data_IF_650537530932
#
_entry.id   IF_650537530932
#
_cell.length_a   1.000
_cell.length_b   1.000
_cell.length_c   1.000
_cell.angle_alpha   90.00
_cell.angle_beta   90.00
_cell.angle_gamma   90.00
#
_symmetry.space_group_name_H-M   'P 1'
#
loop_
_entity.id
_entity.type
_entity.pdbx_description
1 polymer ?
#
# COMPACT_ATOMS: atom_id res chain seq x y z
N UNK A 1 5.92 8.60 -10.14
CA UNK A 1 3.92 8.42 -9.53
C UNK A 1 4.78 7.79 -8.01
N UNK A 2 4.39 8.66 -6.90
CA UNK A 2 4.31 7.92 -5.38
C UNK A 2 2.97 6.94 -4.98
N UNK A 3 3.46 5.63 -4.75
CA UNK A 3 2.19 4.42 -4.33
C UNK A 3 2.38 4.18 -2.94
N UNK A 4 1.28 4.94 -2.13
CA UNK A 4 1.32 4.14 -0.64
C UNK A 4 0.94 2.55 -0.17
N UNK A 5 1.75 1.89 0.16
CA UNK A 5 1.26 0.48 0.44
C UNK A 5 1.07 0.23 1.95
N UNK A 6 0.35 0.32 2.26
CA UNK A 6 -0.46 -0.63 3.91
C UNK A 6 0.04 -1.54 4.15
N UNK A 7 0.48 -2.00 5.47
CA UNK A 7 1.05 -3.19 5.77
C UNK A 7 0.34 -4.21 5.14
N UNK A 8 -1.11 -4.32 5.15
CA UNK A 8 -1.80 -5.30 4.39
C UNK A 8 -1.77 -5.49 3.39
N UNK A 9 -1.38 -4.97 2.48
CA UNK A 9 -0.92 -4.84 0.69
C UNK A 9 0.32 -5.58 1.34
N UNK A 10 1.64 -5.40 1.85
CA UNK A 10 2.48 -5.95 1.62
C UNK A 10 2.89 -7.25 2.76
N UNK A 11 2.23 -7.80 3.50
CA UNK A 11 2.06 -9.26 3.61
C UNK A 11 1.22 -9.70 2.29
N UNK A 12 0.20 -9.68 2.03
CA UNK A 12 -0.36 -9.87 0.98
C UNK A 12 0.47 -10.92 -0.61
N UNK A 13 1.06 -9.23 -0.71
CA UNK A 13 2.41 -9.48 -1.44
C UNK A 13 3.62 -10.87 -1.21
N UNK A 14 3.84 -10.52 -0.27
CA UNK A 14 4.84 -11.29 0.86
C UNK A 14 4.17 -12.88 0.66
N UNK A 15 2.75 -13.26 1.42
CA UNK A 15 1.87 -14.45 1.07
C UNK A 15 1.55 -15.05 -0.49
N UNK A 16 1.81 -14.52 -1.63
CA UNK A 16 1.17 -15.15 -2.52
C UNK A 16 2.00 -14.05 -3.90
N UNK A 17 2.36 -14.99 -4.75
CA UNK A 17 3.07 -14.45 -6.09
C UNK A 17 2.58 -14.36 -7.13
N UNK A 18 1.07 -14.32 -6.78
CA UNK A 18 0.26 -14.54 -8.16
C UNK A 18 -1.04 -13.48 -7.92
N UNK A 19 -0.85 -12.33 -6.79
CA UNK A 19 -1.60 -11.72 -6.30
C UNK A 19 -1.34 -10.48 -6.90
N UNK A 20 -2.75 -9.28 -7.17
CA UNK A 20 -2.27 -7.96 -7.77
C UNK A 20 -1.22 -7.35 -6.74
N UNK A 21 -1.30 -7.79 -5.11
CA UNK A 21 -0.09 -7.02 -4.68
C UNK A 21 1.33 -7.18 -4.56
N UNK A 22 1.43 -8.71 -5.41
CA UNK A 22 2.48 -8.92 -5.76
C UNK A 22 2.98 -8.08 -7.43
N UNK A 23 1.78 -8.58 -8.15
CA UNK A 23 2.21 -7.36 -9.46
C UNK A 23 2.45 -5.60 -9.22
N UNK A 24 1.82 -5.27 -8.09
CA UNK A 24 2.33 -3.90 -7.70
C UNK A 24 4.00 -3.90 -7.97
N UNK A 25 4.33 -4.89 -7.21
CA UNK A 25 5.73 -4.76 -7.24
C UNK A 25 6.99 -4.80 -8.45
N UNK A 26 6.26 -6.15 -9.71
CA UNK A 26 6.85 -6.11 -10.83
C UNK A 26 6.86 -5.16 -11.16
N UNK A 27 5.46 -4.31 -11.85
CA UNK A 27 5.18 -3.44 -12.45
C UNK A 27 5.62 -1.94 -12.37
N UNK A 28 6.11 -1.82 -11.03
CA UNK A 28 6.44 -0.43 -10.48
C UNK A 28 7.37 -0.01 -11.14
N UNK A 29 8.26 -1.01 -11.96
CA UNK A 29 9.90 -0.39 -12.27
C UNK A 29 9.57 0.16 -13.71
N UNK A 30 8.33 -0.63 -14.74
CA UNK A 30 8.38 -0.07 -15.80
C UNK A 30 7.23 0.99 -15.86
N UNK A 31 6.54 0.87 -14.15
CA UNK A 31 5.33 2.19 -14.76
C UNK A 31 5.64 3.29 -14.53
N UNK A 32 7.16 3.16 -13.56
CA UNK A 32 7.74 4.60 -12.75
C UNK A 32 7.40 4.82 -11.51
N UNK A 33 6.43 3.79 -11.21
CA UNK A 33 6.19 3.82 -9.28
C UNK A 33 7.35 4.06 -8.80
N UNK A 34 7.04 5.05 -7.41
CA UNK A 34 7.80 4.66 -6.40
C UNK A 34 7.19 4.13 -5.24
N UNK A 35 7.60 2.62 -5.19
CA UNK A 35 6.73 2.35 -4.13
C UNK A 35 6.98 2.98 -2.24
N UNK A 36 6.03 3.23 -1.76
CA UNK A 36 6.15 4.53 -0.52
C UNK A 36 5.65 3.42 0.38
N UNK A 37 6.17 3.19 1.84
CA UNK A 37 6.05 2.85 3.43
C UNK A 37 5.67 3.51 4.06
N UNK A 38 5.32 3.39 5.68
CA UNK A 38 5.93 3.83 6.56
C UNK A 38 6.41 2.86 7.41
N UNK A 39 7.41 3.47 8.42
CA UNK A 39 7.76 2.83 9.62
C UNK A 39 6.92 2.00 10.77
N UNK A 40 5.33 2.50 11.02
CA UNK A 40 4.70 1.91 11.43
C UNK A 40 3.82 0.23 10.69
N UNK A 41 3.77 0.80 9.32
CA UNK A 41 3.34 -0.31 8.68
C UNK A 41 4.41 -1.33 8.66
N UNK A 42 5.84 -0.90 8.35
CA UNK A 42 6.87 -1.48 8.20
C UNK A 42 6.96 -3.17 9.66
N UNK A 43 6.37 -1.84 11.04
CA UNK A 43 6.59 -3.00 12.00
C UNK A 43 5.16 -3.76 12.07
N UNK A 44 3.92 -3.35 11.34
CA UNK A 44 3.11 -4.42 11.66
C UNK A 44 2.77 -5.85 10.32
N UNK A 45 4.13 -5.37 9.16
CA UNK A 45 4.41 -6.29 8.67
C UNK A 45 5.55 -7.36 9.40
N UNK A 46 5.99 -6.76 9.90
CA UNK A 46 7.21 -7.42 11.25
C UNK A 46 6.47 -8.69 11.90
N UNK A 47 5.55 -8.09 12.71
CA UNK A 47 4.95 -8.64 13.73
C UNK A 47 3.97 -9.67 13.43
N UNK A 48 3.61 -9.59 11.89
CA UNK A 48 2.19 -10.35 11.26
C UNK A 48 3.03 -10.83 10.69
N UNK A 49 5.02 -11.30 10.01
CA UNK A 49 5.15 -12.45 9.26
C UNK A 49 5.52 -13.47 9.77
N UNK A 50 5.20 -14.03 10.93
CA UNK A 50 5.38 -15.30 11.11
C UNK A 50 4.09 -16.16 10.94
N UNK A 51 2.65 -15.34 11.10
CA UNK A 51 1.58 -15.77 10.57
C UNK A 51 1.66 -16.29 9.52
N UNK A 52 2.61 -15.78 7.99
CA UNK A 52 2.25 -16.42 7.11
C UNK A 52 3.86 -17.84 6.82
N UNK A 53 3.35 -18.73 5.68
CA UNK A 53 4.80 -19.65 5.51
C UNK A 53 5.73 -19.08 5.68
N UNK A 54 6.61 -19.95 5.70
CA UNK A 54 8.40 -19.38 5.96
C UNK A 54 9.11 -18.82 4.36
N UNK A 55 8.54 -19.00 3.45
CA UNK A 55 8.56 -18.58 2.40
C UNK A 55 8.46 -17.01 2.05
N UNK A 56 7.02 -16.78 2.79
CA UNK A 56 7.09 -15.41 3.20
C UNK A 56 7.58 -14.37 3.48
N UNK A 57 8.45 -14.79 4.25
CA UNK A 57 10.10 -14.29 5.00
C UNK A 57 11.13 -14.13 4.20
N UNK A 58 11.09 -15.03 3.63
CA UNK A 58 11.92 -14.87 2.49
C UNK A 58 11.53 -14.08 1.16
N UNK A 59 10.15 -13.87 0.44
CA UNK A 59 9.83 -12.97 0.08
C UNK A 59 9.94 -11.18 0.72
N UNK A 60 9.71 -11.54 2.01
CA UNK A 60 9.74 -10.10 2.44
C UNK A 60 10.66 -9.17 2.01
N UNK A 61 12.06 -10.27 2.73
CA UNK A 61 13.39 -9.78 2.28
C UNK A 61 13.72 -9.22 0.77
N UNK A 62 13.40 -9.87 -0.37
CA UNK A 62 13.20 -9.45 -1.49
C UNK A 62 12.21 -7.84 -1.82
N UNK A 63 11.14 -7.87 -0.93
CA UNK A 63 10.66 -6.82 -1.78
C UNK A 63 10.75 -5.76 -0.92
N UNK A 64 11.14 -5.75 0.48
CA UNK A 64 11.56 -4.54 1.37
C UNK A 64 12.46 -3.59 0.79
N UNK A 65 14.07 -3.73 0.32
CA UNK A 65 14.18 -3.00 -0.54
C UNK A 65 14.06 -2.14 -1.74
N UNK A 66 12.54 -2.49 -1.92
CA UNK A 66 12.19 -2.04 -3.52
C UNK A 66 11.31 -0.76 -2.51
N UNK A 67 10.89 -1.01 -1.53
CA UNK A 67 10.06 0.40 -0.89
C UNK A 67 11.17 1.92 -0.56
N UNK A 68 10.65 2.83 -0.74
CA UNK A 68 10.69 3.91 -0.19
C UNK A 68 10.33 3.87 1.28
N UNK A 69 10.73 3.90 2.59
CA UNK A 69 10.30 4.21 3.88
C UNK A 69 10.51 5.15 4.17
N UNK A 70 9.46 6.13 4.67
CA UNK A 70 9.02 7.51 5.07
C UNK A 70 8.96 7.17 6.77
N UNK A 71 9.38 8.33 7.69
CA UNK A 71 8.71 8.69 8.40
C UNK A 71 7.31 8.58 9.37
N UNK A 72 6.91 7.67 10.08
CA UNK A 72 5.39 8.38 10.89
C UNK A 72 4.93 9.66 10.51
N UNK A 73 3.60 10.50 9.94
CA UNK A 73 3.66 11.57 10.33
C UNK A 73 2.84 11.10 11.81
N UNK A 74 2.77 12.44 12.76
CA UNK A 74 2.13 12.10 13.84
C UNK A 74 0.32 12.67 14.08
N UNK A 75 -0.03 12.00 13.34
CA UNK A 75 -1.45 12.26 14.22
C UNK A 75 -2.05 13.09 15.28
N UNK A 76 -2.14 13.86 15.28
CA UNK A 76 -2.79 14.66 16.70
C UNK A 76 -4.48 14.43 16.64
N UNK A 77 -4.37 14.18 17.83
CA UNK A 77 -6.39 14.16 18.35
C UNK A 77 -7.08 15.40 18.39
N UNK A 78 -6.74 16.09 17.32
CA UNK A 78 -7.33 17.63 17.24
C UNK A 78 -8.52 16.74 16.00
N UNK A 79 -9.73 17.61 15.47
CA UNK A 79 -10.71 17.25 15.48
C UNK A 79 -11.00 16.95 13.45
N UNK A 80 -10.39 15.86 13.55
CA UNK A 80 -10.53 15.06 11.93
C UNK A 80 -11.98 14.60 12.27
N UNK A 81 -13.16 14.85 11.23
CA UNK A 81 -14.03 14.51 11.19
C UNK A 81 -14.43 12.70 11.29
N UNK A 82 -13.83 12.38 11.60
CA UNK A 82 -13.47 10.69 11.80
C UNK A 82 -12.95 10.29 13.35
N UNK A 83 -13.63 8.70 13.34
CA UNK A 83 -13.65 8.71 14.57
C UNK A 83 -11.82 8.12 14.91
N UNK A 84 -11.91 7.74 16.22
CA UNK A 84 -10.61 7.23 16.42
C UNK A 84 -10.04 5.73 15.85
N UNK A 85 -9.16 5.88 14.55
CA UNK A 85 -9.28 4.60 13.91
C UNK A 85 -7.44 4.14 14.71
N UNK A 86 -7.04 3.15 14.66
CA UNK A 86 -6.21 2.32 14.54
C UNK A 86 -5.15 2.71 13.64
N UNK A 87 -5.33 3.02 12.67
CA UNK A 87 -5.05 3.71 10.66
C UNK A 87 -4.67 4.84 10.45
N UNK A 88 -5.21 5.66 11.62
CA UNK A 88 -4.78 7.31 11.30
C UNK A 88 -3.42 7.44 10.58
N UNK A 89 -2.71 6.93 11.00
CA UNK A 89 -1.07 7.70 11.07
C UNK A 89 -0.45 6.83 9.74
N UNK A 90 -1.30 5.67 9.41
CA UNK A 90 -1.07 5.28 7.70
C UNK A 90 -2.19 6.36 6.91
N UNK A 91 -3.27 6.67 7.19
CA UNK A 91 -4.05 7.48 5.98
C UNK A 91 -3.58 8.92 6.93
N UNK A 92 -3.15 9.24 7.43
CA UNK A 92 -2.16 11.22 7.08
C UNK A 92 -0.85 10.83 6.30
N UNK A 93 -0.05 9.82 6.52
CA UNK A 93 1.40 9.67 6.21
C UNK A 93 1.43 9.49 4.43
N UNK A 94 0.12 8.56 4.06
CA UNK A 94 -0.08 8.41 2.95
C UNK A 94 -0.52 9.66 2.27
N UNK A 95 -1.46 10.07 2.99
CA UNK A 95 -1.76 11.72 2.12
C UNK A 95 -1.07 12.50 1.98
N UNK A 96 0.04 13.13 3.03
CA UNK A 96 1.43 13.66 2.99
C UNK A 96 2.46 13.51 1.88
N UNK A 97 2.80 11.62 1.55
CA UNK A 97 3.69 11.25 1.00
C UNK A 97 3.09 10.91 -0.60
N UNK A 98 2.19 10.72 -0.89
CA UNK A 98 1.60 9.92 -2.09
C UNK A 98 0.16 10.56 -2.63
N UNK A 99 -0.05 10.31 -3.36
CA UNK A 99 -1.67 10.49 -4.49
C UNK A 99 -2.35 9.29 -4.41
N UNK A 100 -1.95 7.93 -3.87
CA UNK A 100 -2.40 6.63 -3.54
C UNK A 100 -2.26 5.70 -2.42
N UNK A 101 -3.20 5.40 -1.88
CA UNK A 101 -3.28 4.94 -0.58
C UNK A 101 -3.45 3.20 -0.85
N UNK A 102 -2.68 2.32 -1.28
CA UNK A 102 -3.04 0.83 -1.56
C UNK A 102 -3.71 0.27 -0.02
N UNK A 103 -4.16 -0.45 0.17
CA UNK A 103 -4.90 -1.43 1.46
C UNK A 103 -5.69 -2.53 0.74
N UNK A 104 -5.82 -3.53 1.97
CA UNK A 104 -6.88 -5.11 1.65
C UNK A 104 -7.62 -5.08 2.81
N UNK A 105 -7.42 -3.12 3.77
CA UNK A 105 -8.29 -3.67 4.90
C UNK A 105 -9.24 -3.03 4.24
N UNK A 106 -10.41 -3.86 4.42
CA UNK A 106 -11.73 -2.94 4.00
C UNK A 106 -12.55 -2.64 4.98
N UNK A 107 -12.22 -3.12 6.35
CA UNK A 107 -13.43 -2.86 7.89
C UNK A 107 -12.39 -1.21 7.91
N UNK A 108 -11.54 -1.29 8.32
CA UNK A 108 -11.11 0.07 8.66
C UNK A 108 -11.34 1.07 7.93
N UNK A 109 -11.22 0.96 6.28
CA UNK A 109 -11.06 1.90 5.40
C UNK A 109 -12.20 1.94 4.26
N UNK A 110 -13.49 1.25 4.96
CA UNK A 110 -15.21 0.91 4.74
C UNK A 110 -15.53 2.30 3.68
N UNK A 111 -15.29 3.15 4.39
CA UNK A 111 -16.16 4.65 3.77
C UNK A 111 -15.45 5.31 2.68
N UNK A 112 -13.94 5.03 2.84
CA UNK A 112 -12.96 5.34 1.90
C UNK A 112 -12.76 4.97 0.82
N UNK A 113 -12.82 3.58 0.78
CA UNK A 113 -11.94 2.35 -0.42
C UNK A 113 -13.18 2.96 -1.62
N UNK A 114 -12.20 2.87 -2.89
CA UNK A 114 -13.29 3.44 -3.84
C UNK A 114 -12.79 4.88 -4.18
N UNK A 115 -13.22 5.39 -3.21
CA UNK A 115 -13.26 7.17 -2.68
C UNK A 115 -11.83 7.75 -3.20
N UNK A 116 -12.00 9.29 -2.12
CA UNK A 116 -10.88 9.90 -2.34
C UNK A 116 -10.80 10.41 -0.82
N UNK A 117 -10.09 10.58 -0.03
CA UNK A 117 -9.56 11.47 0.53
C UNK A 117 -8.79 12.32 0.96
N UNK A 118 -9.75 13.49 0.76
CA UNK A 118 -8.38 15.22 0.40
C UNK A 118 -7.46 15.12 -0.77
N UNK A 119 -7.93 14.21 -1.52
CA UNK A 119 -7.14 13.98 -2.86
C UNK A 119 -6.34 12.77 -2.76
N UNK A 120 -6.46 11.87 -1.74
CA UNK A 120 -5.64 10.89 -1.86
C UNK A 120 -6.74 9.88 -1.73
N UNK A 121 -6.53 9.29 -3.35
CA UNK A 121 -7.23 8.41 -3.96
C UNK A 121 -6.71 6.68 -2.91
N UNK A 122 -7.89 6.30 -2.10
CA UNK A 122 -7.76 4.87 -1.62
C UNK A 122 -8.36 3.97 -2.30
N UNK A 123 -7.67 2.87 -2.69
CA UNK A 123 -7.76 1.69 -3.28
C UNK A 123 -7.50 0.27 -3.19
N UNK A 124 -8.12 -0.86 -3.91
CA UNK A 124 -7.37 -2.07 -3.54
C UNK A 124 -6.59 -2.01 -4.42
N UNK A 125 -5.81 -2.97 -4.64
CA UNK A 125 -4.45 -3.36 -6.04
C UNK A 125 -4.94 -3.57 -6.92
N UNK A 126 -5.71 -4.56 -6.98
CA UNK A 126 -6.46 -5.22 -8.42
C UNK A 126 -7.25 -3.82 -9.20
N UNK A 127 -7.91 -2.77 -8.33
CA UNK A 127 -8.84 -1.75 -8.67
C UNK A 127 -7.78 -0.34 -8.96
N UNK A 128 -6.79 -0.49 -8.64
CA UNK A 128 -5.72 0.17 -8.61
C UNK A 128 -4.95 -0.05 -9.88
N UNK A 129 -4.17 -1.37 -10.40
CA UNK A 129 -4.01 -2.29 -11.78
C UNK A 129 -5.28 -1.61 -12.84
N UNK A 130 -6.50 -2.36 -12.65
CA UNK A 130 -7.36 -2.08 -13.55
C UNK A 130 -7.56 -0.36 -14.08
N UNK A 131 -7.46 0.45 -13.14
CA UNK A 131 -7.34 2.05 -13.62
C UNK A 131 -6.20 2.15 -14.04
N UNK A 132 -5.23 1.92 -13.86
CA UNK A 132 -4.04 2.22 -14.57
C UNK A 132 -3.76 1.80 -15.96
N UNK A 133 -4.50 0.94 -16.29
CA UNK A 133 -4.90 0.02 -17.57
C UNK A 133 -5.43 0.45 -18.17
N UNK A 134 -6.80 0.73 -17.94
CA UNK A 134 -7.90 1.59 -18.49
C UNK A 134 -7.31 2.94 -19.30
N UNK A 135 -6.11 3.28 -18.44
CA UNK A 135 -6.04 5.02 -18.75
C UNK A 135 -4.51 4.95 -19.45
N UNK A 136 -4.27 3.50 -19.96
CA UNK A 136 -3.02 3.74 -21.13
C UNK A 136 -1.94 3.81 -20.44
N UNK A 137 -1.77 3.85 -18.95
CA UNK A 137 -0.57 4.39 -18.30
C UNK A 137 0.14 2.88 -17.81
N UNK A 138 -0.29 1.97 -17.56
CA UNK A 138 0.25 0.80 -17.58
C UNK A 138 1.07 0.33 -18.58
N UNK A 139 2.39 0.18 -18.92
CA UNK A 139 2.95 -0.33 -20.19
C UNK A 139 3.45 -1.56 -19.56
N UNK A 140 2.33 -2.06 -20.34
CA UNK A 140 2.91 -3.28 -20.47
C UNK A 140 3.85 -4.47 -22.05
N UNK A 141 4.76 -4.18 -21.60
CA UNK A 141 5.69 -4.67 -22.69
C UNK A 141 5.52 -6.30 -22.53
N UNK A 142 4.66 -6.44 -23.66
CA UNK A 142 4.50 -7.82 -23.61
C UNK A 142 6.27 -8.40 -24.58
N UNK A 143 6.75 -9.65 -23.50
CA UNK A 143 7.69 -9.80 -24.14
C UNK A 143 7.87 -10.37 -26.01
#
# INVERSE_FOLDING_TARGET
MKVFLDASVLLAACGSAKGSSRAIFHLAPAAGWTLVSSAYAINEVIRNLPKLPAAGTVEWLRLRPQLMIVDDIVSLDRPVIFAASKDRPILFTALACSRTLLTLDREDFADLLGGQFYGLRVRLPYEFLAEERVAGRLKITRP
#
